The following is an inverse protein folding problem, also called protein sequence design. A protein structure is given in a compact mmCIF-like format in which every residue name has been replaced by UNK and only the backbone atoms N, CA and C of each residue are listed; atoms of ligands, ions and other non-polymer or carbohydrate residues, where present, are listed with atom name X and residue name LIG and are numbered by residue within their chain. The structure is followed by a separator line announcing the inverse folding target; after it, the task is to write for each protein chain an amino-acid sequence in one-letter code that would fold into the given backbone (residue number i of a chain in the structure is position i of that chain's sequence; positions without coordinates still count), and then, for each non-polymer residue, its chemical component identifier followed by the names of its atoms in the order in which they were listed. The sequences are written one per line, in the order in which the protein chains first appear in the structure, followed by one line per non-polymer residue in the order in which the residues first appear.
data_IF_223576841069
#
_entry.id   IF_223576841069
#
_cell.length_a   1.000
_cell.length_b   1.000
_cell.length_c   1.000
_cell.angle_alpha   90.00
_cell.angle_beta   90.00
_cell.angle_gamma   90.00
#
_symmetry.space_group_name_H-M   'P 1'
#
loop_
_entity.id
_entity.type
_entity.pdbx_description
1 polymer ?
#
# COMPACT_ATOMS: atom_id res chain seq x y z
N UNK A 1 -24.03 -26.09 -2.88
CA UNK A 1 -23.26 -26.44 -1.71
C UNK A 1 -21.90 -25.52 -1.87
N UNK A 2 -21.91 -24.29 -1.22
CA UNK A 2 -20.81 -23.42 -1.35
C UNK A 2 -19.61 -24.13 0.18
N UNK A 3 -18.38 -24.54 -0.44
CA UNK A 3 -17.45 -25.17 0.18
C UNK A 3 -16.43 -24.22 0.92
N UNK A 4 -16.89 -24.14 2.21
CA UNK A 4 -16.12 -22.91 3.43
C UNK A 4 -14.65 -22.26 2.63
N UNK A 5 -13.66 -23.02 1.93
CA UNK A 5 -12.68 -22.63 1.09
C UNK A 5 -13.04 -22.26 0.14
N UNK A 6 -13.54 -21.76 -0.24
CA UNK A 6 -14.19 -20.59 -1.63
C UNK A 6 -14.55 -19.17 -1.08
N UNK A 7 -14.00 -19.12 0.26
CA UNK A 7 -14.05 -17.51 0.81
C UNK A 7 -12.82 -16.95 1.02
N UNK A 8 -11.74 -18.14 0.33
CA UNK A 8 -9.87 -17.16 0.37
C UNK A 8 -9.77 -16.94 -0.99
N UNK A 9 -10.38 -17.56 -2.08
CA UNK A 9 -10.31 -17.19 -3.52
C UNK A 9 -11.69 -16.63 -4.13
N UNK A 10 -11.72 -15.52 -4.10
CA UNK A 10 -13.12 -15.05 -4.71
C UNK A 10 -12.96 -15.25 -6.66
N UNK A 11 -13.80 -14.93 -7.32
CA UNK A 11 -14.19 -14.80 -8.66
C UNK A 11 -13.34 -13.26 -9.05
N UNK A 12 -13.63 -12.40 -8.68
CA UNK A 12 -12.37 -11.12 -8.45
C UNK A 12 -10.75 -11.28 -8.11
N UNK A 13 -10.67 -12.43 -7.33
CA UNK A 13 -9.31 -12.63 -7.14
C UNK A 13 -8.88 -13.05 -8.80
N UNK A 14 -9.58 -14.18 -8.72
CA UNK A 14 -9.01 -15.10 -10.18
C UNK A 14 -9.08 -14.19 -11.29
N UNK A 15 -10.02 -13.13 -11.79
CA UNK A 15 -10.27 -12.19 -12.68
C UNK A 15 -9.12 -11.44 -12.42
N UNK A 16 -8.36 -10.77 -11.59
CA UNK A 16 -6.77 -10.14 -11.41
C UNK A 16 -5.50 -11.11 -11.57
N UNK A 17 -5.62 -12.53 -11.85
CA UNK A 17 -4.61 -13.00 -12.64
C UNK A 17 -4.46 -12.92 -13.53
N UNK A 18 -5.59 -13.38 -14.21
CA UNK A 18 -6.13 -13.71 -15.38
C UNK A 18 -5.59 -12.28 -16.94
N UNK A 19 -5.99 -11.00 -15.89
CA UNK A 19 -6.04 -9.32 -16.51
C UNK A 19 -4.49 -9.95 -16.23
N UNK A 20 -3.94 -10.37 -15.30
CA UNK A 20 -2.40 -9.53 -15.00
C UNK A 20 -1.33 -10.61 -16.39
N UNK A 21 -2.06 -11.41 -16.90
CA UNK A 21 -1.35 -12.31 -17.88
C UNK A 21 -2.10 -12.31 -19.51
N UNK A 22 -2.80 -11.49 -19.69
CA UNK A 22 -3.63 -11.64 -20.54
C UNK A 22 -4.61 -12.48 -21.15
N UNK A 23 -5.07 -12.85 -19.85
CA UNK A 23 -6.30 -13.95 -20.05
C UNK A 23 -5.85 -15.43 -20.46
N UNK A 24 -4.68 -15.36 -20.29
CA UNK A 24 -3.56 -16.99 -20.59
C UNK A 24 -3.91 -17.42 -19.12
N UNK A 25 -5.17 -18.68 -18.78
CA UNK A 25 -5.06 -19.31 -18.38
C UNK A 25 -3.80 -20.26 -17.50
N UNK A 26 -2.84 -20.64 -18.24
CA UNK A 26 -2.05 -21.43 -17.93
C UNK A 26 -0.99 -20.65 -17.24
N UNK A 27 -0.86 -19.49 -17.78
CA UNK A 27 0.19 -18.54 -16.75
C UNK A 27 -0.61 -18.02 -15.87
N UNK A 28 -1.59 -17.41 -15.89
CA UNK A 28 -2.44 -17.02 -14.71
C UNK A 28 -2.42 -17.78 -13.03
N UNK A 29 -2.48 -19.24 -13.59
CA UNK A 29 -2.80 -20.20 -12.69
C UNK A 29 -1.57 -20.47 -12.35
N UNK A 30 0.07 -20.69 -12.90
CA UNK A 30 0.89 -21.12 -12.81
C UNK A 30 1.33 -19.86 -11.41
N UNK A 31 0.68 -18.40 -11.80
CA UNK A 31 1.28 -17.54 -11.22
C UNK A 31 0.22 -17.15 -9.76
N UNK A 32 -0.95 -17.59 -10.18
CA UNK A 32 -1.70 -17.63 -8.74
C UNK A 32 -1.27 -19.01 -7.84
N UNK A 33 -0.66 -20.35 -8.17
CA UNK A 33 -0.03 -21.14 -7.33
C UNK A 33 0.90 -20.39 -6.84
N UNK A 34 1.71 -19.50 -7.34
CA UNK A 34 2.91 -19.02 -6.29
C UNK A 34 2.63 -18.03 -5.69
N UNK A 35 1.88 -17.57 -5.92
CA UNK A 35 0.84 -16.33 -4.78
C UNK A 35 0.33 -17.08 -3.64
N UNK A 36 -0.46 -18.50 -3.91
CA UNK A 36 -0.96 -19.15 -2.93
C UNK A 36 0.22 -19.55 -2.03
N UNK A 37 1.47 -19.96 -2.29
CA UNK A 37 2.44 -20.78 -1.89
C UNK A 37 3.37 -19.61 -1.06
N UNK A 38 3.29 -18.79 -1.54
CA UNK A 38 4.16 -17.12 -1.26
C UNK A 38 3.08 -16.82 -0.06
N UNK A 39 1.49 -16.54 -0.05
CA UNK A 39 0.53 -16.64 0.88
C UNK A 39 0.78 -17.44 2.65
N UNK A 40 0.88 -18.59 2.02
CA UNK A 40 0.78 -20.11 2.84
C UNK A 40 1.83 -19.87 3.95
N UNK A 41 3.42 -19.10 2.74
CA UNK A 41 5.05 -19.49 3.69
C UNK A 41 4.76 -18.05 4.62
N UNK A 42 4.43 -16.70 3.88
CA UNK A 42 4.68 -15.43 4.68
C UNK A 42 4.17 -14.95 5.30
N UNK A 43 2.23 -15.51 4.76
CA UNK A 43 0.98 -15.43 6.13
C UNK A 43 0.82 -16.77 6.39
N UNK A 44 1.50 -17.11 7.80
CA UNK A 44 1.21 -18.62 8.14
C UNK A 44 -0.77 -18.26 9.01
N UNK A 45 -0.57 -16.72 9.36
CA UNK A 45 -1.91 -16.34 10.11
C UNK A 45 -2.88 -16.13 9.51
N UNK A 46 -2.68 -15.72 8.49
CA UNK A 46 -3.76 -15.15 6.77
C UNK A 46 -3.16 -13.77 7.56
N UNK A 47 -2.75 -12.86 8.37
CA UNK A 47 -2.88 -12.01 8.46
C UNK A 47 -1.27 -11.81 8.86
N UNK A 48 -0.72 -9.95 9.10
CA UNK A 48 0.51 -9.99 9.68
C UNK A 48 0.32 -9.12 11.12
N UNK A 49 0.33 -9.15 12.06
CA UNK A 49 0.19 -8.50 13.44
C UNK A 49 1.27 -7.51 14.19
N UNK A 50 0.70 -6.46 14.46
CA UNK A 50 1.15 -5.20 14.87
C UNK A 50 2.74 -5.79 15.72
N UNK A 51 2.11 -6.64 16.67
CA UNK A 51 3.71 -7.23 17.02
C UNK A 51 4.75 -7.67 16.48
N UNK A 52 4.73 -8.16 15.06
CA UNK A 52 5.53 -8.05 14.37
C UNK A 52 6.60 -7.17 13.12
N UNK A 53 5.78 -6.32 13.38
CA UNK A 53 6.17 -5.02 12.85
C UNK A 53 6.33 -3.44 13.78
N UNK A 54 6.70 -3.81 15.19
CA UNK A 54 6.67 -2.97 15.80
C UNK A 54 7.51 -1.61 15.66
N UNK A 55 8.75 -2.02 15.45
CA UNK A 55 10.02 -0.95 14.67
C UNK A 55 9.05 0.06 13.76
N UNK A 56 8.93 -0.22 12.74
CA UNK A 56 8.23 -0.05 11.03
C UNK A 56 7.02 0.94 11.72
N UNK A 57 6.09 0.40 12.47
CA UNK A 57 4.84 1.00 13.38
C UNK A 57 5.30 2.77 13.97
N UNK A 58 6.57 2.37 15.07
CA UNK A 58 7.17 3.46 15.92
C UNK A 58 7.39 4.48 14.91
N UNK A 59 8.02 4.23 13.94
CA UNK A 59 8.55 5.34 13.09
C UNK A 59 7.61 6.68 12.28
N UNK A 60 5.76 6.07 12.42
CA UNK A 60 4.84 7.27 12.73
C UNK A 60 4.60 7.48 11.20
N UNK A 61 5.15 6.74 9.80
CA UNK A 61 5.51 7.29 8.51
C UNK A 61 4.31 6.99 7.54
N UNK A 62 3.44 6.60 8.10
CA UNK A 62 1.95 6.21 7.09
C UNK A 62 0.99 6.28 7.69
N UNK A 63 0.15 7.04 6.78
CA UNK A 63 -1.45 7.52 7.78
C UNK A 63 -2.18 7.39 6.37
N UNK A 64 -3.70 7.19 6.72
CA UNK A 64 -4.68 7.16 5.39
C UNK A 64 -5.82 8.24 6.00
N UNK A 65 -6.38 8.57 4.67
CA UNK A 65 -7.67 9.67 4.94
C UNK A 65 -7.79 10.14 3.51
N UNK A 66 -9.17 10.62 3.82
CA UNK A 66 -9.59 10.63 2.30
C UNK A 66 -9.91 10.07 0.99
N UNK A 67 -10.89 9.98 -0.28
CA UNK A 67 -10.57 9.79 -1.73
C UNK A 67 -10.30 10.68 -2.15
N UNK A 68 -10.14 10.02 -3.55
CA UNK A 68 -9.72 11.50 -4.58
C UNK A 68 -11.49 11.33 -5.57
N UNK A 69 -11.19 12.05 -6.87
CA UNK A 69 -12.55 12.24 -7.27
C UNK A 69 -13.20 11.19 -7.76
N UNK A 70 -12.15 9.86 -7.69
CA UNK A 70 -12.40 8.29 -8.29
C UNK A 70 -13.40 7.19 -7.15
N UNK A 71 -12.86 7.93 -6.11
CA UNK A 71 -13.51 6.95 -4.98
C UNK A 71 -12.37 6.04 -4.81
N UNK A 72 -11.34 6.31 -4.89
CA UNK A 72 -9.64 5.74 -4.84
C UNK A 72 -9.49 6.09 -3.36
N UNK A 73 -9.29 5.17 -2.02
CA UNK A 73 -8.59 5.50 -1.08
C UNK A 73 -7.41 6.01 -0.85
N UNK A 74 -6.94 6.95 -0.28
CA UNK A 74 -5.70 8.10 -0.45
C UNK A 74 -5.00 7.55 1.06
N UNK A 75 -3.92 7.03 1.25
CA UNK A 75 -2.53 6.73 1.40
C UNK A 75 -1.26 7.82 1.52
N UNK A 76 -0.75 8.23 2.90
CA UNK A 76 0.21 9.30 2.57
C UNK A 76 1.40 8.80 3.71
N UNK A 77 2.69 8.87 3.12
CA UNK A 77 3.85 8.10 3.01
C UNK A 77 4.73 9.16 3.62
N UNK A 78 5.33 9.44 4.66
CA UNK A 78 6.43 10.32 5.03
C UNK A 78 7.88 9.70 5.06
N UNK A 79 8.65 10.00 3.51
CA UNK A 79 9.62 9.54 3.13
C UNK A 79 10.83 9.44 4.68
N UNK A 80 10.74 10.67 5.24
CA UNK A 80 12.08 11.26 6.05
C UNK A 80 11.68 10.61 7.12
N UNK A 81 10.81 9.93 7.24
CA UNK A 81 10.67 9.04 8.70
C UNK A 81 11.33 7.45 8.29
N UNK A 82 11.48 7.45 7.15
CA UNK A 82 11.85 5.51 7.26
C UNK A 82 13.21 5.35 7.31
N UNK A 83 13.13 4.40 8.53
CA UNK A 83 14.99 4.12 9.11
C UNK A 83 14.84 2.22 8.89
N UNK A 84 15.51 1.86 8.20
CA UNK A 84 15.61 0.23 7.99
C UNK A 84 16.19 -0.05 9.49
N UNK A 85 15.51 -0.99 9.91
CA UNK A 85 15.68 -2.11 11.58
C UNK A 85 17.37 -2.24 11.37
N UNK A 86 18.12 -1.89 11.71
CA UNK A 86 19.11 -2.80 12.07
C UNK A 86 19.88 -4.01 12.85
N UNK A 87 18.22 -5.03 13.38
CA UNK A 87 18.68 -6.08 13.80
C UNK A 87 18.07 -6.85 12.52
N UNK A 88 19.06 -8.27 13.23
CA UNK A 88 18.68 -9.20 12.47
C UNK A 88 17.12 -9.18 12.34
N UNK A 89 16.50 -9.34 10.82
CA UNK A 89 14.79 -9.89 10.65
C UNK A 89 14.45 -8.27 10.34
N UNK A 90 15.28 -7.28 10.06
CA UNK A 90 15.25 -5.89 9.38
C UNK A 90 14.75 -6.03 8.83
N UNK A 91 14.72 -6.44 7.93
CA UNK A 91 14.27 -6.41 6.08
C UNK A 91 13.00 -7.12 6.09
N UNK A 92 13.14 -8.35 7.08
CA UNK A 92 11.58 -8.84 7.07
C UNK A 92 10.83 -8.35 7.49
N UNK A 93 11.04 -7.55 8.92
CA UNK A 93 9.72 -7.22 9.01
C UNK A 93 9.29 -5.57 8.36
N UNK A 94 10.38 -5.22 8.02
CA UNK A 94 9.93 -4.12 6.99
C UNK A 94 9.03 -4.35 5.47
N UNK A 95 9.20 -5.74 5.27
CA UNK A 95 8.71 -6.56 3.66
C UNK A 95 6.79 -6.88 4.67
N UNK A 96 6.98 -7.58 6.06
CA UNK A 96 5.50 -7.56 6.61
C UNK A 96 5.16 -6.25 7.20
N UNK A 97 5.52 -5.29 6.85
CA UNK A 97 5.14 -3.84 7.23
C UNK A 97 4.36 -3.46 6.31
N UNK A 98 4.66 -3.81 4.88
CA UNK A 98 4.51 -3.32 3.47
C UNK A 98 3.29 -3.87 3.36
N UNK A 99 3.50 -5.43 3.86
CA UNK A 99 2.01 -6.58 3.38
C UNK A 99 0.82 -5.40 4.24
N UNK A 100 1.33 -5.03 5.51
CA UNK A 100 0.02 -4.58 6.59
C UNK A 100 -0.62 -3.73 6.08
N UNK A 101 0.14 -2.98 5.32
CA UNK A 101 -0.07 -1.38 4.55
C UNK A 101 -1.04 -1.35 3.74
N UNK A 102 -0.82 -2.42 2.95
CA UNK A 102 -1.16 -2.87 1.63
C UNK A 102 -3.09 -3.36 2.08
N UNK A 103 -2.47 -4.50 2.78
CA UNK A 103 -3.97 -4.99 3.17
C UNK A 103 -4.83 -3.89 4.19
N UNK A 104 -4.67 -3.28 4.47
CA UNK A 104 -4.95 -1.83 5.37
C UNK A 104 -6.15 -0.65 3.86
N UNK A 105 -4.99 -0.37 3.63
CA UNK A 105 -5.66 0.28 2.42
C UNK A 105 -6.30 -0.80 1.27
N UNK A 106 -6.26 -1.73 1.31
CA UNK A 106 -6.93 -2.48 0.58
C UNK A 106 -8.55 -2.92 0.74
N UNK A 107 -8.43 -2.68 2.45
CA UNK A 107 -9.57 -2.97 3.02
C UNK A 107 -10.86 -1.89 3.08
N UNK A 108 -9.87 -0.75 2.63
CA UNK A 108 -10.92 0.81 2.47
C UNK A 108 -11.58 0.59 0.86
N UNK A 109 -11.28 -0.40 -0.23
CA UNK A 109 -11.19 0.21 -1.56
C UNK A 109 -12.84 -0.36 -1.38
N UNK A 110 -13.58 0.33 -1.78
CA UNK A 110 -15.20 -0.08 -1.92
C UNK A 110 -14.95 -0.99 -3.20
N UNK A 111 -16.10 -1.77 -3.06
CA UNK A 111 -16.13 -2.82 -3.93
C UNK A 111 -16.57 -2.63 -5.51
N UNK A 112 -15.39 -3.06 -6.25
CA UNK A 112 -15.12 -2.99 -7.89
C UNK A 112 -14.26 -1.70 -8.20
N UNK A 113 -13.39 -1.13 -6.96
CA UNK A 113 -11.90 -0.53 -7.06
C UNK A 113 -11.04 -1.53 -6.64
N UNK A 114 -10.29 -1.28 -7.30
CA UNK A 114 -8.86 -1.97 -7.37
C UNK A 114 -7.45 -1.09 -7.59
N UNK A 115 -7.88 0.23 -6.93
CA UNK A 115 -6.47 1.04 -7.20
C UNK A 115 -6.77 1.81 -6.18
N UNK A 116 -5.29 2.72 -5.35
CA UNK A 116 -5.50 3.51 -4.24
C UNK A 116 -4.54 4.83 -4.99
N UNK A 117 -4.94 5.80 -4.13
CA UNK A 117 -3.70 6.81 -4.23
C UNK A 117 -2.61 7.27 -2.96
N UNK A 118 -1.59 7.10 -3.36
CA UNK A 118 -0.61 7.11 -2.29
C UNK A 118 0.18 8.35 -2.54
N UNK A 119 0.32 8.78 -1.70
CA UNK A 119 1.09 10.74 -1.99
C UNK A 119 2.73 10.42 -1.15
N UNK A 120 4.01 10.38 -1.12
CA UNK A 120 4.46 10.35 -0.92
C UNK A 120 5.62 11.87 -0.38
N UNK A 121 5.15 11.96 1.02
CA UNK A 121 6.12 13.38 0.82
C UNK A 121 7.49 13.05 1.48
N UNK A 122 8.48 13.59 0.48
CA UNK A 122 9.82 13.53 0.31
C UNK A 122 11.19 14.23 1.43
N UNK A 123 10.00 15.28 2.10
CA UNK A 123 11.17 15.66 2.38
C UNK A 123 11.49 15.26 3.78
N UNK A 124 12.76 16.01 3.99
CA UNK A 124 14.09 14.65 5.06
C UNK A 124 14.54 13.87 4.59
N UNK A 125 13.95 13.51 3.38
CA UNK A 125 14.41 12.12 2.77
C UNK A 125 15.80 12.28 1.80
N UNK A 126 16.88 11.27 2.36
CA UNK A 126 18.41 11.18 2.05
C UNK A 126 18.77 9.91 2.30
N UNK A 127 20.32 9.82 2.24
CA UNK A 127 21.33 8.82 2.30
C UNK A 127 20.85 7.70 3.12
N UNK A 128 19.97 8.01 4.80
CA UNK A 128 20.67 7.61 5.69
C UNK A 128 19.62 6.79 6.38
N UNK A 129 17.96 6.98 5.47
CA UNK A 129 16.63 6.80 5.35
C UNK A 129 16.40 6.44 4.15
N UNK A 130 17.37 6.19 3.18
CA UNK A 130 17.17 5.49 1.77
C UNK A 130 17.08 3.94 1.52
N UNK A 131 16.09 2.88 0.98
CA UNK A 131 16.27 1.69 0.73
C UNK A 131 16.19 1.84 -0.56
N UNK A 132 17.52 1.84 -1.52
CA UNK A 132 17.09 1.98 -2.90
C UNK A 132 16.58 0.57 -3.35
N UNK A 133 17.28 -0.53 -2.97
CA UNK A 133 16.60 -2.10 -3.60
C UNK A 133 15.39 -2.22 -3.13
N UNK A 134 14.18 -1.62 -2.28
CA UNK A 134 12.83 -1.54 -2.37
C UNK A 134 12.64 -1.12 -3.09
N UNK A 135 12.59 0.31 -3.36
CA UNK A 135 11.99 0.94 -4.30
C UNK A 135 12.50 0.64 -5.87
N UNK A 136 13.24 0.04 -6.18
CA UNK A 136 13.75 -0.43 -7.61
C UNK A 136 12.36 -0.99 -8.28
N UNK A 137 11.82 -1.87 -7.16
CA UNK A 137 10.82 -3.18 -7.48
C UNK A 137 9.92 -2.04 -7.58
N UNK A 138 9.07 -1.67 -6.86
CA UNK A 138 8.02 -0.87 -6.54
C UNK A 138 7.79 0.42 -8.07
N UNK A 139 8.87 1.17 -7.85
CA UNK A 139 8.49 1.70 -9.44
C UNK A 139 8.56 1.01 -10.40
N UNK A 140 8.75 0.07 -10.95
CA UNK A 140 8.44 -0.74 -12.54
C UNK A 140 6.68 -0.91 -12.20
N UNK A 141 5.97 -1.13 -10.82
CA UNK A 141 4.43 -1.16 -10.58
C UNK A 141 3.60 -0.11 -10.45
N UNK A 142 4.52 1.21 -10.08
CA UNK A 142 3.12 2.23 -9.98
C UNK A 142 3.05 2.98 -11.20
N UNK A 143 2.39 3.89 -11.14
CA UNK A 143 2.39 5.04 -11.82
C UNK A 143 2.53 6.24 -10.96
N UNK A 144 3.73 6.95 -11.40
CA UNK A 144 4.37 8.15 -9.96
C UNK A 144 4.06 9.12 -11.16
N UNK A 145 3.69 10.05 -10.24
CA UNK A 145 4.18 11.71 -10.36
C UNK A 145 5.01 12.43 -9.94
N UNK A 146 5.47 13.37 -9.97
CA UNK A 146 6.72 14.18 -9.30
C UNK A 146 6.14 15.25 -9.66
N UNK A 147 5.83 15.99 -8.03
CA UNK A 147 5.16 17.61 -7.58
C UNK A 147 6.21 18.11 -6.99
N UNK A 148 6.54 19.42 -7.53
CA UNK A 148 7.00 20.30 -6.64
C UNK A 148 6.53 21.25 -5.71
N UNK A 149 6.62 21.53 -4.86
CA UNK A 149 5.88 22.25 -3.43
C UNK A 149 4.77 22.93 -3.86
N UNK A 150 5.83 23.94 -4.83
CA UNK A 150 4.76 24.78 -5.14
C UNK A 150 3.55 24.80 -5.52
N UNK A 151 3.51 23.61 -6.78
CA UNK A 151 2.26 23.23 -7.72
C UNK A 151 1.64 22.23 -6.27
N UNK A 152 2.09 21.69 -5.63
CA UNK A 152 1.63 20.62 -4.67
C UNK A 152 -0.09 20.28 -4.49
N UNK A 153 -0.56 21.36 -4.08
CA UNK A 153 -1.86 22.14 -3.79
C UNK A 153 -3.04 22.27 -4.99
N UNK A 154 -2.86 22.44 -5.75
CA UNK A 154 -2.85 23.04 -6.97
C UNK A 154 -3.15 21.72 -7.86
N UNK A 155 -2.01 20.93 -8.10
CA UNK A 155 -1.79 19.38 -8.46
C UNK A 155 -2.89 18.19 -7.51
N UNK A 156 -2.97 18.25 -6.08
CA UNK A 156 -3.76 17.72 -4.97
C UNK A 156 -5.27 17.53 -5.68
N UNK A 157 -5.74 19.35 -5.65
CA UNK A 157 -6.71 19.62 -5.84
C UNK A 157 -7.26 19.41 -7.39
N UNK A 158 -6.25 18.62 -8.37
CA UNK A 158 -6.67 18.58 -9.70
C UNK A 158 -7.19 17.12 -9.21
N UNK A 159 -7.06 16.33 -8.66
CA UNK A 159 -7.16 14.72 -8.72
C UNK A 159 -8.42 14.59 -6.89
N UNK A 160 -8.41 15.29 -5.85
CA UNK A 160 -9.29 15.17 -4.70
C UNK A 160 -10.29 16.41 -4.99
N UNK A 161 -11.27 16.45 -4.33
CA UNK A 161 -12.03 17.61 -3.56
C UNK A 161 -11.16 18.49 -2.53
N UNK A 162 -11.41 19.60 -2.26
CA UNK A 162 -10.87 20.45 -1.29
C UNK A 162 -11.13 19.95 0.53
N UNK A 163 -13.03 19.11 0.34
CA UNK A 163 -12.89 18.49 1.86
C UNK A 163 -12.06 17.48 1.95
N UNK A 164 -11.49 16.38 0.75
CA UNK A 164 -10.59 15.38 0.98
C UNK A 164 -9.12 15.46 1.53
N UNK A 165 -8.75 17.02 0.60
CA UNK A 165 -7.49 17.03 0.94
C UNK A 165 -6.78 17.15 2.57
N UNK A 166 -6.04 16.57 2.57
CA UNK A 166 -5.13 16.13 4.13
C UNK A 166 -4.65 17.32 4.62
N UNK A 167 -4.86 17.70 5.88
CA UNK A 167 -4.43 18.40 6.70
C UNK A 167 -3.20 18.90 6.87
N UNK A 168 -2.29 17.92 6.57
CA UNK A 168 -1.03 17.96 6.30
C UNK A 168 -0.41 18.72 5.23
N UNK A 169 -1.31 18.62 4.10
CA UNK A 169 -0.94 19.48 2.59
C UNK A 169 -2.13 20.66 2.78
N UNK A 170 -2.14 21.84 3.80
CA UNK A 170 -3.19 22.63 4.23
C UNK A 170 -4.41 22.55 3.53
N UNK A 171 -4.96 21.36 3.88
CA UNK A 171 -6.71 21.36 3.78
C UNK A 171 -7.36 20.49 5.28
N UNK A 172 -8.30 19.90 4.92
CA UNK A 172 -8.61 19.93 6.90
C UNK A 172 -9.43 19.15 7.09
N UNK A 173 -8.70 17.87 6.49
CA UNK A 173 -9.19 16.59 6.20
C UNK A 173 -8.22 15.54 7.54
N UNK A 174 -8.62 15.26 8.61
CA UNK A 174 -7.39 14.64 9.37
C UNK A 174 -6.93 13.06 8.95
N UNK A 175 -5.77 13.07 9.38
CA UNK A 175 -4.81 11.24 8.50
C UNK A 175 -5.06 11.42 9.89
N UNK A 176 -5.11 10.08 9.82
CA UNK A 176 -5.03 9.02 11.14
C UNK A 176 -4.07 7.35 10.65
N UNK A 177 -2.98 7.26 11.95
CA UNK A 177 -1.75 6.11 11.40
C UNK A 177 -2.65 5.23 11.08
N UNK A 178 -1.64 4.05 9.91
CA UNK A 178 -2.29 3.30 9.16
C UNK A 178 -2.76 2.12 10.23
N UNK A 179 -2.52 2.21 11.60
CA UNK A 179 -2.74 1.19 12.90
C UNK A 179 -3.82 1.60 13.31
N UNK A 180 -3.93 2.87 13.69
CA UNK A 180 -5.52 2.95 14.39
C UNK A 180 -6.73 3.23 13.08
N UNK A 181 -6.61 2.76 12.11
CA UNK A 181 -7.38 2.93 10.84
C UNK A 181 -8.15 2.02 10.54
#
# INVERSE_FOLDING_TARGET
SRDPSSKVVDDLMLRRFLRARDLDVEKAAKMFMKYLDWRRTFLPKGFVSEAEIQYDISHNKLFVGGIDKKGRPIMVVFGGRHFQNPKPGGVDEFKRYVVYTLDKICSRMPPGQEKFIAIADIQGWGYSNSDIRGYIAALSVLQIVFVENKNLKSTLLEEMDESQLPDTFGGKFPLVPIQDA
#
